data_IF_955602617056
#
_entry.id   IF_955602617056
#
_cell.length_a   1.000
_cell.length_b   1.000
_cell.length_c   1.000
_cell.angle_alpha   90.00
_cell.angle_beta   90.00
_cell.angle_gamma   90.00
#
_symmetry.space_group_name_H-M   'P 1'
#
loop_
_entity.id
_entity.type
_entity.pdbx_description
1 polymer ?
#
# COMPACT_ATOMS: atom_id res chain seq x y z
N UNK A 1 -23.76 0.68 -2.27
CA UNK A 1 -22.73 1.69 -0.94
C UNK A 1 -22.97 2.63 -0.80
N UNK A 2 -23.06 3.87 0.13
CA UNK A 2 -23.08 4.91 0.48
C UNK A 2 -22.73 5.43 -0.76
N UNK A 3 -23.65 6.93 -1.20
CA UNK A 3 -23.26 7.48 -2.46
C UNK A 3 -21.91 8.93 -2.21
N UNK A 4 -21.59 8.77 -0.85
CA UNK A 4 -20.14 9.54 -0.73
C UNK A 4 -19.35 8.97 -1.78
N UNK A 5 -18.39 10.45 -1.94
CA UNK A 5 -17.32 9.81 -2.05
C UNK A 5 -16.32 9.35 -1.53
N UNK A 6 -15.70 8.34 -1.57
CA UNK A 6 -14.39 7.78 -0.66
C UNK A 6 -12.88 7.74 -1.12
N UNK A 7 -12.30 8.36 -0.57
CA UNK A 7 -10.66 8.11 -0.94
C UNK A 7 -10.22 7.59 0.45
N UNK A 8 -9.58 6.47 -0.63
CA UNK A 8 -8.57 5.28 0.27
C UNK A 8 -7.26 5.78 0.09
N UNK A 9 -6.25 5.64 1.07
CA UNK A 9 -5.19 5.80 1.24
C UNK A 9 -3.79 4.63 1.52
N UNK A 10 -2.67 4.23 1.04
CA UNK A 10 -2.31 3.08 1.67
C UNK A 10 -0.59 3.78 1.23
N UNK A 11 0.28 2.94 1.93
CA UNK A 11 1.77 3.08 2.07
C UNK A 11 2.81 2.19 1.27
N UNK A 12 3.65 2.52 0.50
CA UNK A 12 4.22 1.47 -0.41
C UNK A 12 4.80 0.36 0.05
N UNK A 13 5.27 0.46 1.17
CA UNK A 13 5.93 -0.93 2.14
C UNK A 13 4.88 -1.20 3.14
N UNK A 14 3.54 -0.86 3.48
CA UNK A 14 2.80 -1.53 4.56
C UNK A 14 2.85 -2.55 5.93
N UNK A 15 3.80 -4.45 4.94
CA UNK A 15 4.15 -4.83 6.02
C UNK A 15 5.37 -4.95 6.60
N UNK A 16 5.87 -3.51 6.24
CA UNK A 16 7.82 -3.17 6.73
C UNK A 16 7.45 -2.81 8.15
N UNK A 17 6.42 -1.63 8.26
CA UNK A 17 6.40 -1.08 9.26
C UNK A 17 5.53 -1.72 10.46
N UNK A 18 4.61 -2.56 10.23
CA UNK A 18 3.92 -3.95 11.09
C UNK A 18 5.05 -5.30 11.47
N UNK A 19 5.58 -5.55 10.41
CA UNK A 19 6.99 -6.93 10.67
C UNK A 19 8.11 -6.34 10.94
N UNK A 20 8.74 -6.08 12.07
CA UNK A 20 9.94 -5.35 12.32
C UNK A 20 11.36 -6.68 11.80
N UNK A 21 12.34 -5.90 11.42
CA UNK A 21 13.35 -6.93 10.71
C UNK A 21 14.09 -7.55 11.83
N UNK A 22 13.50 -8.35 13.04
CA UNK A 22 14.45 -8.96 13.91
C UNK A 22 14.30 -10.47 13.57
N UNK A 23 15.71 -10.34 13.50
CA UNK A 23 17.00 -11.85 13.19
C UNK A 23 16.10 -12.77 12.05
N UNK A 24 17.10 -13.92 12.07
CA UNK A 24 17.23 -14.89 10.99
C UNK A 24 15.65 -15.98 11.02
N UNK A 25 14.97 -15.34 11.47
CA UNK A 25 13.48 -16.20 11.50
C UNK A 25 12.37 -15.68 10.71
N UNK A 26 12.37 -14.24 10.52
CA UNK A 26 11.44 -13.59 9.69
C UNK A 26 11.15 -14.25 8.40
N UNK A 27 12.19 -14.96 7.40
CA UNK A 27 11.38 -15.63 6.68
C UNK A 27 10.43 -16.59 6.86
N UNK A 28 10.71 -17.20 8.04
CA UNK A 28 9.86 -18.85 8.48
C UNK A 28 8.77 -17.53 9.34
N UNK A 29 8.73 -16.47 9.75
CA UNK A 29 7.46 -15.73 10.01
C UNK A 29 6.43 -15.41 8.84
N UNK A 30 7.20 -14.83 7.70
CA UNK A 30 6.82 -14.80 6.42
C UNK A 30 5.47 -15.55 5.88
N UNK A 31 6.31 -17.14 6.06
CA UNK A 31 5.94 -18.08 5.25
C UNK A 31 4.86 -18.05 6.24
N UNK A 32 4.78 -18.51 7.44
CA UNK A 32 3.57 -19.17 8.12
C UNK A 32 2.54 -18.15 8.53
N UNK A 33 2.42 -16.43 8.60
CA UNK A 33 1.92 -16.20 8.39
C UNK A 33 1.26 -15.78 6.71
N UNK A 34 1.92 -15.87 6.17
CA UNK A 34 1.39 -16.11 4.36
C UNK A 34 0.49 -17.43 3.98
N UNK A 35 0.60 -18.47 4.99
CA UNK A 35 0.41 -19.81 4.10
C UNK A 35 -0.98 -19.82 4.27
N UNK A 36 -1.89 -19.63 5.58
CA UNK A 36 -2.99 -19.53 5.67
C UNK A 36 -4.19 -18.65 4.74
N UNK A 37 -3.59 -17.85 3.95
CA UNK A 37 -4.12 -17.15 2.74
C UNK A 37 -4.14 -17.92 1.38
N UNK A 38 -3.60 -19.09 1.23
CA UNK A 38 -3.87 -20.02 0.14
C UNK A 38 -4.45 -21.24 0.63
N UNK A 39 -4.48 -21.85 -0.84
CA UNK A 39 -4.56 -23.30 -0.61
C UNK A 39 -3.92 -24.05 0.03
N UNK A 40 -3.90 -25.05 0.69
CA UNK A 40 -2.83 -25.95 0.89
C UNK A 40 -2.04 -26.71 -0.25
N UNK A 41 -0.79 -26.46 -0.14
CA UNK A 41 0.28 -26.93 -1.25
C UNK A 41 0.66 -25.97 -2.41
N UNK A 42 -0.62 -24.82 -2.12
CA UNK A 42 -0.53 -23.57 -3.74
C UNK A 42 1.02 -22.68 -3.18
N UNK A 43 0.94 -22.25 -2.29
CA UNK A 43 2.14 -21.61 -1.27
C UNK A 43 3.37 -20.83 -2.41
N UNK A 44 3.77 -22.04 -2.55
CA UNK A 44 5.35 -22.08 -3.65
C UNK A 44 4.80 -21.59 -5.30
N UNK A 45 3.85 -21.97 -5.32
CA UNK A 45 3.65 -21.95 -6.81
C UNK A 45 3.16 -20.93 -6.91
N UNK A 46 2.54 -20.10 -5.94
CA UNK A 46 1.85 -18.68 -5.93
C UNK A 46 2.77 -17.81 -5.51
N UNK A 47 3.75 -18.01 -4.93
CA UNK A 47 4.97 -17.58 -4.99
C UNK A 47 5.93 -16.74 -5.71
N UNK A 48 6.33 -18.38 -6.38
CA UNK A 48 6.62 -17.87 -7.82
C UNK A 48 6.52 -17.04 -9.01
N UNK A 49 5.19 -17.20 -9.24
CA UNK A 49 4.16 -16.31 -10.14
C UNK A 49 4.33 -14.97 -9.62
N UNK A 50 4.29 -14.81 -8.59
CA UNK A 50 3.97 -13.42 -7.74
C UNK A 50 5.45 -12.24 -8.37
N UNK A 51 6.77 -13.40 -7.50
CA UNK A 51 8.17 -13.24 -8.02
C UNK A 51 8.11 -12.18 -9.02
N UNK A 52 7.67 -13.32 -10.75
CA UNK A 52 7.87 -12.96 -12.23
C UNK A 52 6.91 -11.71 -12.54
N UNK A 53 5.84 -11.63 -11.65
CA UNK A 53 5.02 -10.55 -11.52
C UNK A 53 6.12 -9.08 -11.22
N UNK A 54 6.49 -9.17 -10.15
CA UNK A 54 7.29 -8.09 -9.50
C UNK A 54 8.58 -7.62 -10.49
N UNK A 55 9.45 -8.64 -11.28
CA UNK A 55 9.80 -8.18 -12.28
C UNK A 55 9.66 -7.80 -13.96
N UNK A 56 8.40 -8.60 -13.61
CA UNK A 56 7.99 -7.96 -15.45
C UNK A 56 7.61 -6.38 -14.95
N UNK A 57 6.93 -5.91 -13.84
CA UNK A 57 6.57 -4.40 -13.36
C UNK A 57 7.64 -3.45 -13.28
N UNK A 58 8.91 -4.30 -13.45
CA UNK A 58 10.06 -3.59 -13.19
C UNK A 58 10.01 -2.52 -11.25
N UNK A 59 9.18 -3.72 -10.79
CA UNK A 59 9.50 -3.32 -9.33
C UNK A 59 10.77 -4.61 -8.43
N UNK A 60 11.53 -3.60 -8.41
CA UNK A 60 12.83 -4.35 -7.78
C UNK A 60 12.34 -4.89 -6.04
N UNK A 61 12.29 -5.78 -6.04
CA UNK A 61 12.23 -6.76 -4.99
C UNK A 61 13.65 -7.55 -5.41
N UNK A 62 14.54 -6.96 -4.10
CA UNK A 62 16.08 -8.28 -4.31
C UNK A 62 15.80 -9.20 -4.53
N UNK A 63 16.35 -10.41 -5.06
CA UNK A 63 16.07 -11.77 -5.59
C UNK A 63 15.84 -12.57 -4.37
N UNK A 64 15.89 -12.16 -3.60
CA UNK A 64 15.65 -13.07 -1.67
C UNK A 64 14.64 -13.51 -1.94
N UNK A 65 13.99 -14.30 -1.29
CA UNK A 65 12.69 -15.10 -0.94
C UNK A 65 12.20 -13.78 0.25
N UNK A 66 12.92 -13.65 1.07
CA UNK A 66 12.49 -12.59 2.28
C UNK A 66 11.30 -11.47 1.75
N UNK A 67 12.32 -10.50 0.55
CA UNK A 67 12.04 -9.33 -0.07
C UNK A 67 10.34 -9.74 -0.83
N UNK A 68 10.61 -10.86 -1.55
CA UNK A 68 9.12 -11.27 -2.11
C UNK A 68 8.47 -11.56 -1.44
N UNK A 69 8.21 -12.28 -0.76
CA UNK A 69 7.27 -12.47 0.88
C UNK A 69 6.89 -11.36 1.52
N UNK A 70 7.58 -10.52 2.02
CA UNK A 70 7.09 -9.29 2.13
C UNK A 70 6.19 -8.25 1.75
N UNK A 71 7.03 -8.19 0.09
CA UNK A 71 5.81 -7.80 -0.86
C UNK A 71 4.05 -8.31 -1.30
N UNK A 72 4.36 -9.59 -1.15
CA UNK A 72 3.64 -10.53 -1.09
C UNK A 72 2.55 -10.15 -0.08
N UNK A 73 2.77 -9.97 1.40
CA UNK A 73 2.27 -9.96 2.53
C UNK A 73 1.78 -8.15 2.50
N UNK A 74 2.26 -7.12 1.94
CA UNK A 74 2.07 -6.02 1.68
C UNK A 74 0.99 -5.85 0.68
N UNK A 75 1.41 -6.62 -0.50
CA UNK A 75 0.20 -6.73 -1.25
C UNK A 75 -1.07 -7.47 -0.55
N UNK A 76 -1.10 -8.60 -0.47
CA UNK A 76 -2.32 -9.55 -0.11
C UNK A 76 -3.25 -8.88 0.64
N UNK A 77 -2.57 -7.98 2.14
CA UNK A 77 -2.99 -7.49 3.42
C UNK A 77 -3.57 -6.20 3.08
N UNK A 78 -3.26 -5.23 2.58
CA UNK A 78 -3.52 -3.96 1.86
C UNK A 78 -3.52 -3.74 0.64
N UNK A 79 -3.04 -3.66 -0.43
CA UNK A 79 -3.09 -3.35 -1.85
C UNK A 79 -4.67 -3.80 -1.94
N UNK A 80 -4.47 -5.37 -2.47
CA UNK A 80 -5.44 -6.24 -3.14
C UNK A 80 -6.88 -5.88 -2.59
N UNK A 81 -6.77 -5.71 -0.69
CA UNK A 81 -8.21 -5.99 -0.60
C UNK A 81 -8.66 -4.36 -0.88
N UNK A 82 -7.59 -3.34 -0.34
CA UNK A 82 -8.22 -1.91 -0.73
C UNK A 82 -8.35 -2.33 -2.34
N UNK A 83 -8.06 -2.13 -3.30
CA UNK A 83 -8.33 -2.52 -4.67
C UNK A 83 -9.40 -3.41 -5.07
N UNK A 84 -10.30 -4.63 -4.03
CA UNK A 84 -11.27 -5.06 -4.22
C UNK A 84 -12.22 -4.14 -3.37
N UNK A 85 -12.16 -3.33 -2.42
CA UNK A 85 -13.22 -2.40 -1.76
C UNK A 85 -13.52 -1.25 -3.05
N UNK A 86 -12.16 -0.86 -3.61
CA UNK A 86 -12.45 0.35 -4.54
C UNK A 86 -13.34 0.22 -6.31
N UNK A 87 -13.47 -1.38 -6.09
CA UNK A 87 -14.09 -1.80 -7.07
C UNK A 87 -15.29 -1.82 -6.92
N UNK A 88 -15.63 -2.36 -5.50
CA UNK A 88 -16.72 -2.82 -5.48
C UNK A 88 -17.64 -1.44 -4.76
N UNK A 89 -16.93 -0.64 -4.61
CA UNK A 89 -17.47 0.59 -4.23
C UNK A 89 -17.94 1.45 -5.81
N UNK A 90 -16.89 1.11 -7.09
CA UNK A 90 -17.23 1.71 -8.56
C UNK A 90 -18.00 0.99 -9.16
N UNK A 91 -18.52 -0.23 -8.82
CA UNK A 91 -19.25 -1.23 -9.42
C UNK A 91 -20.78 -1.00 -8.99
N UNK A 92 -21.28 -0.51 -7.98
CA UNK A 92 -22.46 -0.36 -7.34
C UNK A 92 -22.89 1.15 -7.63
N UNK A 93 -21.79 1.77 -8.28
CA UNK A 93 -22.60 3.75 -8.64
C UNK A 93 -21.43 4.32 -7.73
N UNK A 94 -20.74 4.01 -6.63
CA UNK A 94 -20.11 5.10 -5.84
C UNK A 94 -18.83 5.71 -6.74
N UNK A 95 -18.10 6.57 -6.10
CA UNK A 95 -17.11 7.43 -6.47
C UNK A 95 -16.69 6.43 -5.57
N UNK A 96 -15.02 6.36 -6.10
CA UNK A 96 -13.71 5.71 -5.49
C UNK A 96 -12.61 6.27 -5.66
N UNK A 97 -11.92 6.80 -4.84
CA UNK A 97 -10.37 7.22 -5.31
C UNK A 97 -9.29 6.40 -4.53
N UNK A 98 -8.13 5.63 -5.25
CA UNK A 98 -6.87 5.27 -4.56
C UNK A 98 -6.02 5.84 -4.70
N UNK A 99 -5.34 6.01 -3.80
CA UNK A 99 -4.19 6.99 -3.55
C UNK A 99 -3.18 5.91 -2.76
N UNK A 100 -1.64 6.10 -3.58
CA UNK A 100 -0.38 5.48 -2.68
C UNK A 100 0.58 6.33 -2.06
N UNK A 101 0.67 7.00 -0.54
CA UNK A 101 2.21 7.53 -0.02
C UNK A 101 2.85 6.89 -0.73
N UNK A 102 3.70 7.44 -1.71
CA UNK A 102 4.90 7.68 -1.83
C UNK A 102 5.83 7.97 -1.65
N UNK A 103 6.27 8.84 -0.83
CA UNK A 103 7.10 9.64 -0.39
C UNK A 103 8.16 8.48 0.80
N UNK A 104 9.37 9.07 0.68
CA UNK A 104 10.42 8.42 1.51
C UNK A 104 10.54 9.34 2.59
N UNK A 105 10.34 9.12 4.08
CA UNK A 105 9.83 10.27 4.93
C UNK A 105 11.55 10.43 5.38
N UNK A 106 11.53 11.64 5.72
CA UNK A 106 13.35 11.98 5.98
C UNK A 106 13.39 11.33 7.58
N UNK A 107 12.41 11.73 8.41
CA UNK A 107 12.19 11.00 10.08
C UNK A 107 10.44 10.25 10.07
N UNK A 108 10.70 9.47 10.74
CA UNK A 108 10.12 7.88 10.42
C UNK A 108 10.33 7.52 11.55
N UNK A 109 10.06 7.94 13.31
CA UNK A 109 10.06 7.38 14.71
C UNK A 109 9.43 5.76 14.58
N UNK A 110 8.59 5.78 14.27
CA UNK A 110 8.26 4.21 14.03
C UNK A 110 8.63 3.03 12.93
N UNK A 111 8.46 3.77 12.00
CA UNK A 111 9.30 2.85 11.02
C UNK A 111 11.09 2.72 11.01
N UNK A 112 11.91 3.33 11.48
CA UNK A 112 13.04 3.75 11.93
C UNK A 112 13.39 2.53 13.16
N UNK A 113 12.36 2.20 14.00
CA UNK A 113 12.53 1.22 14.74
C UNK A 113 12.10 -0.15 14.59
N UNK A 114 11.43 -0.19 13.76
CA UNK A 114 11.28 -1.70 12.64
C UNK A 114 12.13 -2.11 12.13
N UNK A 115 12.24 -1.29 10.91
CA UNK A 115 13.26 -1.88 9.72
C UNK A 115 14.05 -0.85 9.32
N UNK A 116 15.23 -1.04 9.17
CA UNK A 116 16.48 -0.90 8.32
C UNK A 116 15.51 -0.01 6.94
N UNK A 117 15.22 -0.74 6.45
CA UNK A 117 14.39 -0.44 4.93
C UNK A 117 13.59 0.71 5.33
N UNK A 118 12.82 1.11 6.50
CA UNK A 118 12.22 2.03 6.45
C UNK A 118 12.96 3.13 7.03
N UNK A 119 14.46 3.04 7.12
CA UNK A 119 15.52 4.26 7.80
C UNK A 119 15.83 4.49 6.58
N UNK A 120 16.16 3.57 5.51
CA UNK A 120 16.53 4.07 4.48
C UNK A 120 15.92 4.63 3.02
N UNK A 121 14.87 4.86 3.97
CA UNK A 121 13.25 5.59 3.07
C UNK A 121 12.37 5.44 2.97
N UNK A 122 11.95 3.95 2.87
CA UNK A 122 10.84 3.41 2.30
C UNK A 122 10.10 3.74 3.21
N UNK A 123 8.94 4.27 1.96
CA UNK A 123 7.08 4.49 3.06
C UNK A 123 6.56 3.44 3.82
N UNK A 124 6.54 3.41 4.72
CA UNK A 124 6.16 2.20 5.81
C UNK A 124 4.94 2.33 6.55
N UNK A 125 4.24 1.56 7.07
CA UNK A 125 2.67 1.47 7.36
C UNK A 125 2.25 2.78 8.57
N UNK A 126 1.52 3.71 8.03
CA UNK A 126 1.09 4.96 8.94
C UNK A 126 2.04 5.79 8.70
N UNK A 127 3.14 5.90 8.24
CA UNK A 127 4.10 6.92 7.53
C UNK A 127 3.38 8.11 7.04
N UNK A 128 2.54 7.99 6.80
CA UNK A 128 1.52 9.42 5.58
C UNK A 128 0.81 10.25 7.07
N UNK A 129 0.78 9.28 7.87
CA UNK A 129 -0.23 9.92 9.32
C UNK A 129 0.60 10.80 9.73
N UNK A 130 1.68 11.49 9.76
CA UNK A 130 2.23 12.13 9.69
C UNK A 130 2.29 13.30 9.08
N UNK A 131 2.25 13.07 7.96
CA UNK A 131 1.91 13.78 6.85
C UNK A 131 0.40 14.74 7.09
N UNK A 132 -0.24 14.22 7.36
CA UNK A 132 -2.12 14.61 7.24
C UNK A 132 -2.29 14.96 8.56
N UNK A 133 -1.81 14.87 9.74
CA UNK A 133 -1.81 15.45 10.77
C UNK A 133 -1.18 16.34 11.28
N UNK A 134 -1.62 17.51 11.15
CA UNK A 134 -0.55 19.39 11.43
C UNK A 134 0.65 19.21 12.58
N UNK A 135 1.64 18.73 12.18
CA UNK A 135 2.97 18.58 12.56
C UNK A 135 3.76 20.74 12.91
N UNK A 136 3.22 20.61 14.02
CA UNK A 136 3.93 21.64 14.75
C UNK A 136 5.22 22.34 14.50
N UNK A 137 5.87 23.26 14.07
CA UNK A 137 7.71 23.65 14.29
C UNK A 137 7.52 22.82 15.96
N UNK A 138 8.60 22.26 16.27
CA UNK A 138 8.56 21.40 17.22
C UNK A 138 8.27 20.29 17.80
N UNK A 139 6.91 19.77 16.88
CA UNK A 139 6.06 18.91 17.78
C UNK A 139 6.46 18.13 16.38
N UNK A 140 6.78 17.14 15.79
CA UNK A 140 6.97 16.29 14.66
C UNK A 140 7.84 16.53 13.76
N UNK A 141 8.58 17.41 12.74
CA UNK A 141 9.38 17.71 12.25
C UNK A 141 10.73 17.97 12.74
N UNK A 142 12.38 18.09 12.64
CA UNK A 142 12.99 18.50 13.26
C UNK A 142 13.49 19.89 12.53
N UNK A 143 14.54 20.45 13.07
CA UNK A 143 15.16 21.87 12.33
C UNK A 143 15.57 20.70 11.33
N UNK A 144 15.74 21.65 9.92
CA UNK A 144 16.61 21.05 8.82
C UNK A 144 15.81 20.36 8.06
N UNK A 145 14.41 20.53 8.25
CA UNK A 145 13.52 19.40 7.25
C UNK A 145 12.15 20.22 6.58
N UNK A 146 12.89 21.15 6.19
CA UNK A 146 11.71 22.26 5.69
C UNK A 146 11.12 21.79 4.47
N UNK A 147 11.45 20.84 3.60
CA UNK A 147 11.10 19.87 2.44
C UNK A 147 9.84 19.11 3.27
N UNK A 148 9.98 18.49 4.51
CA UNK A 148 9.17 17.87 4.72
C UNK A 148 7.71 18.35 5.23
N UNK A 149 7.96 19.63 6.06
CA UNK A 149 6.90 20.37 6.64
C UNK A 149 6.16 20.96 5.32
N UNK A 150 6.73 21.40 3.87
CA UNK A 150 6.10 21.61 2.91
C UNK A 150 5.38 20.55 1.99
N UNK A 151 5.84 19.69 2.62
CA UNK A 151 5.19 18.54 2.19
C UNK A 151 3.82 18.21 2.30
N UNK A 152 4.33 17.96 3.61
CA UNK A 152 2.88 17.69 4.69
C UNK A 152 1.47 18.99 5.01
N UNK A 153 2.22 20.15 4.75
CA UNK A 153 1.18 21.22 4.61
C UNK A 153 0.51 20.47 3.30
N UNK A 154 1.08 20.74 1.88
CA UNK A 154 0.45 20.38 0.68
C UNK A 154 -0.18 19.13 0.61
N UNK A 155 0.31 17.78 1.36
CA UNK A 155 -0.11 16.79 1.43
C UNK A 155 -1.84 16.59 2.31
N UNK A 156 -1.54 17.67 3.00
CA UNK A 156 -3.08 17.46 3.88
C UNK A 156 -4.08 18.35 3.55
N UNK A 157 -3.53 19.70 3.12
CA UNK A 157 -4.28 20.27 2.35
C UNK A 157 -5.23 19.84 0.96
N UNK A 158 -4.48 19.05 0.23
CA UNK A 158 -5.32 17.96 -0.39
C UNK A 158 -5.97 17.28 -0.30
N UNK A 159 -6.10 16.35 0.71
CA UNK A 159 -6.93 15.40 1.29
C UNK A 159 -8.34 16.11 1.99
N UNK A 160 -7.57 17.00 3.17
CA UNK A 160 -8.77 18.07 3.29
C UNK A 160 -9.58 18.84 2.16
N UNK A 161 -9.10 18.69 1.12
CA UNK A 161 -9.76 19.55 -0.45
C UNK A 161 -10.72 18.72 -0.55
N UNK A 162 -10.00 17.29 -0.99
CA UNK A 162 -10.87 16.07 -0.80
C UNK A 162 -12.31 16.24 -0.26
N UNK A 163 -12.20 16.35 1.05
CA UNK A 163 -13.14 16.44 2.28
C UNK A 163 -14.45 17.62 2.15
N UNK A 164 -13.76 18.67 1.59
CA UNK A 164 -14.45 19.76 1.24
C UNK A 164 -14.83 19.99 -0.64
N UNK A 165 -14.73 18.60 -0.96
CA UNK A 165 -15.37 18.64 -2.44
C UNK A 165 -14.58 18.64 -3.67
N UNK A 166 -13.41 18.75 -3.47
CA UNK A 166 -12.11 19.17 -4.12
C UNK A 166 -11.31 17.95 -4.98
N UNK A 167 -11.85 17.17 -5.93
CA UNK A 167 -11.16 16.10 -6.16
C UNK A 167 -10.11 15.69 -6.39
N UNK A 168 -9.33 16.94 -7.26
CA UNK A 168 -7.63 17.05 -7.43
C UNK A 168 -7.27 17.08 -6.45
N UNK A 169 -6.15 16.17 -6.61
CA UNK A 169 -5.47 15.69 -7.74
C UNK A 169 -5.27 14.16 -7.68
N UNK A 170 -6.72 13.69 -7.02
CA UNK A 170 -6.73 12.38 -7.20
C UNK A 170 -7.51 11.74 -8.01
N UNK A 171 -7.65 10.68 -9.00
CA UNK A 171 -8.14 10.26 -9.92
C UNK A 171 -8.80 9.36 -9.37
N UNK A 172 -10.13 9.53 -9.94
CA UNK A 172 -11.30 8.58 -9.63
C UNK A 172 -11.45 7.32 -10.38
N UNK A 173 -11.43 6.36 -9.25
CA UNK A 173 -11.12 4.59 -10.00
C UNK A 173 -11.92 4.10 -11.05
N UNK A 174 -11.43 4.09 -12.30
CA UNK A 174 -12.38 3.47 -13.13
C UNK A 174 -12.25 1.87 -13.25
N UNK A 175 -13.09 0.88 -13.49
CA UNK A 175 -13.19 -0.10 -13.66
C UNK A 175 -11.75 -0.68 -14.49
N UNK A 176 -11.53 -0.21 -15.89
CA UNK A 176 -10.96 -0.69 -17.06
C UNK A 176 -9.86 -0.45 -16.82
N UNK A 177 -9.19 1.47 -16.66
CA UNK A 177 -7.95 1.70 -15.76
C UNK A 177 -7.47 1.33 -14.74
N UNK A 178 -8.10 0.89 -14.04
CA UNK A 178 -7.77 1.09 -12.11
C UNK A 178 -6.81 2.19 -12.07
N UNK A 179 -6.81 3.01 -12.00
CA UNK A 179 -6.15 4.36 -11.62
C UNK A 179 -5.88 4.62 -10.18
N UNK A 180 -4.51 4.83 -9.78
CA UNK A 180 -3.64 4.79 -8.76
C UNK A 180 -3.05 6.23 -8.56
N UNK A 181 -3.22 7.26 -7.77
CA UNK A 181 -2.42 8.23 -7.52
C UNK A 181 -1.37 8.20 -6.87
N UNK A 182 -0.19 8.20 -6.90
CA UNK A 182 1.05 8.04 -6.03
C UNK A 182 1.27 9.49 -5.44
N UNK A 183 1.68 9.99 -4.32
CA UNK A 183 1.71 11.21 -4.22
C UNK A 183 3.21 11.31 -3.46
N UNK A 184 3.87 12.21 -3.71
CA UNK A 184 5.26 12.13 -3.13
C UNK A 184 5.93 13.40 -3.62
N UNK A 185 7.07 14.10 -2.86
CA UNK A 185 7.58 15.43 -3.08
C UNK A 185 7.88 16.04 -4.23
N UNK A 186 7.69 15.16 -5.12
CA UNK A 186 7.29 15.46 -6.40
C UNK A 186 6.33 15.86 -7.16
N UNK A 187 5.13 15.58 -6.42
CA UNK A 187 3.54 15.77 -6.26
C UNK A 187 3.19 14.57 -6.83
N UNK A 188 1.45 14.63 -6.95
CA UNK A 188 0.54 13.58 -7.45
C UNK A 188 0.91 13.26 -8.76
N UNK A 189 0.87 11.87 -9.17
CA UNK A 189 1.29 11.31 -10.38
C UNK A 189 0.20 10.39 -10.58
N UNK A 190 -0.52 9.96 -11.49
CA UNK A 190 -1.51 8.78 -11.86
C UNK A 190 -0.58 7.65 -12.42
N UNK A 191 -0.98 6.20 -11.97
CA UNK A 191 -0.47 5.02 -12.51
C UNK A 191 -1.64 4.47 -12.62
N UNK A 192 -2.26 4.02 -13.82
CA UNK A 192 -2.68 3.09 -14.49
C UNK A 192 -2.68 1.64 -14.06
N UNK A 193 -3.54 0.91 -13.50
CA UNK A 193 -3.43 -0.83 -13.04
C UNK A 193 -2.11 -1.04 -11.98
N UNK A 194 -1.56 -0.42 -11.07
CA UNK A 194 -0.29 -0.44 -10.41
C UNK A 194 -1.19 -1.67 -9.46
N UNK A 195 -0.04 -3.09 -9.01
CA UNK A 195 -0.45 -4.02 -8.78
C UNK A 195 -1.28 -4.64 -9.17
N UNK A 196 -1.78 -4.48 -10.45
CA UNK A 196 -2.87 -5.10 -11.18
C UNK A 196 -2.98 -7.09 -11.25
N UNK A 197 -1.38 -7.49 -11.79
CA UNK A 197 -1.36 -8.63 -11.96
C UNK A 197 -0.43 -9.16 -10.24
N UNK A 198 -0.03 -8.51 -9.78
CA UNK A 198 0.22 -9.01 -8.24
C UNK A 198 -1.08 -9.31 -7.48
N UNK A 199 -1.75 -9.05 -7.31
CA UNK A 199 -3.71 -9.13 -6.97
C UNK A 199 -4.24 -10.25 -7.63
N UNK A 200 -4.04 -9.84 -8.82
CA UNK A 200 -4.23 -11.58 -9.40
C UNK A 200 -4.18 -12.82 -8.99
N UNK A 201 -2.18 -13.11 -8.97
CA UNK A 201 -1.26 -14.24 -8.76
C UNK A 201 -2.11 -14.49 -7.47
N UNK A 202 -2.11 -13.28 -6.28
CA UNK A 202 -2.68 -13.68 -5.07
C UNK A 202 -4.14 -13.86 -4.68
N UNK A 203 -4.85 -13.59 -5.40
CA UNK A 203 -6.03 -14.05 -5.44
C UNK A 203 -6.46 -15.10 -5.65
N UNK A 204 -5.73 -15.91 -7.22
CA UNK A 204 -6.23 -17.01 -7.68
C UNK A 204 -6.25 -18.09 -7.17
N UNK A 205 -5.27 -18.03 -5.71
CA UNK A 205 -5.65 -19.45 -4.77
C UNK A 205 -6.07 -18.62 -3.12
N UNK A 206 -7.24 -18.73 -3.01
CA UNK A 206 -7.69 -18.00 -1.31
C UNK A 206 -7.93 -19.50 -0.74
N UNK A 207 -7.22 -19.55 0.53
CA UNK A 207 -7.32 -20.63 1.55
C UNK A 207 -8.53 -20.83 1.75
N UNK A 208 -9.27 -22.26 2.54
CA UNK A 208 -10.53 -22.06 2.92
C UNK A 208 -11.07 -21.74 4.39
N UNK A 209 -9.75 -21.42 4.92
CA UNK A 209 -10.23 -20.61 6.44
C UNK A 209 -10.41 -18.86 5.97
N UNK A 210 -9.94 -18.16 5.07
CA UNK A 210 -10.43 -16.96 4.85
C UNK A 210 -12.02 -16.46 4.97
N UNK A 211 -12.08 -15.20 5.88
CA UNK A 211 -13.12 -14.53 5.31
C UNK A 211 -13.97 -14.63 4.33
N UNK A 212 -15.24 -14.42 4.00
CA UNK A 212 -15.98 -14.55 3.10
C UNK A 212 -15.63 -13.25 2.03
N UNK A 213 -15.23 -12.24 3.05
CA UNK A 213 -15.16 -10.76 2.02
C UNK A 213 -13.56 -11.09 1.70
N UNK A 214 -12.49 -11.54 2.20
CA UNK A 214 -11.50 -11.55 1.49
C UNK A 214 -11.14 -12.92 0.62
N UNK A 215 -12.21 -13.34 0.20
CA UNK A 215 -12.33 -14.29 -0.89
C UNK A 215 -12.88 -13.62 -2.00
N UNK A 216 -11.67 -13.19 -2.43
CA UNK A 216 -12.57 -12.28 -4.10
C UNK A 216 -12.84 -13.61 -5.13
N UNK A 217 -14.34 -13.88 -4.65
CA UNK A 217 -15.05 -14.89 -5.82
C UNK A 217 -15.36 -13.85 -6.97
N UNK A 218 -14.57 -13.97 -8.21
CA UNK A 218 -14.76 -13.23 -9.31
C UNK A 218 -16.26 -13.07 -9.51
N UNK A 219 -16.82 -11.77 -9.66
CA UNK A 219 -17.66 -11.41 -10.18
C UNK A 219 -17.85 -11.45 -11.70
#
# INVERSE_FOLDING_TARGET
>A
WNKVPVLVTTTKNESTGVLPDVKMTIGFMLSTALRPFFKEGDFNQVRERYAATLHKSGIEAKADSKSVMRQMLTDKLWMCDIRSLVKDITRTGGEAYLGVFWHSPKYDPVGRRSSQTCVEGAACHASDMMYLLPQGHNKGFRKGQDEEVVFSSRYSQEVLAFVHGARFPWAQFELEKEPITFYDTSGPRVVPGYRREQCEVLDSSNGDELPSFMKNRGA
#
